data_IF_980790897009
#
_entry.id   IF_980790897009
#
_cell.length_a   1.000
_cell.length_b   1.000
_cell.length_c   1.000
_cell.angle_alpha   90.00
_cell.angle_beta   90.00
_cell.angle_gamma   90.00
#
_symmetry.space_group_name_H-M   'P 1'
#
loop_
_entity.id
_entity.type
_entity.pdbx_description
1 polymer ?
#
# COMPACT_ATOMS: atom_id res chain seq x y z
N UNK A 1 -20.46 30.42 -13.20
CA UNK A 1 -19.96 28.57 -12.90
C UNK A 1 -18.47 28.93 -13.54
N UNK A 2 -17.29 28.03 -12.98
CA UNK A 2 -16.34 28.06 -14.17
C UNK A 2 -16.28 25.86 -14.22
N UNK A 3 -15.97 25.76 -15.11
CA UNK A 3 -15.64 24.10 -15.39
C UNK A 3 -13.94 24.17 -15.71
N UNK A 4 -13.44 23.20 -15.24
CA UNK A 4 -12.15 23.26 -15.55
C UNK A 4 -11.72 21.46 -15.53
N UNK A 5 -11.32 21.12 -16.82
CA UNK A 5 -10.79 19.48 -17.04
C UNK A 5 -9.38 19.47 -17.20
N UNK A 6 -9.36 18.39 -16.02
CA UNK A 6 -7.66 18.28 -16.72
C UNK A 6 -7.32 16.81 -16.71
N UNK A 7 -6.68 17.06 -17.94
CA UNK A 7 -5.54 15.49 -18.41
C UNK A 7 -4.62 15.04 -17.42
N UNK A 8 -4.68 14.45 -16.85
CA UNK A 8 -3.74 13.91 -15.78
C UNK A 8 -2.55 12.67 -16.15
N UNK A 9 -1.64 13.02 -16.09
CA UNK A 9 -0.13 12.55 -16.97
C UNK A 9 1.53 12.41 -15.37
N UNK A 10 2.28 11.30 -15.73
CA UNK A 10 3.04 11.75 -14.92
C UNK A 10 3.98 13.08 -14.40
N UNK A 11 4.11 13.62 -15.71
CA UNK A 11 4.81 14.93 -15.45
C UNK A 11 4.42 16.17 -15.63
N UNK A 12 3.04 16.36 -16.51
CA UNK A 12 2.61 17.40 -16.96
C UNK A 12 0.78 16.93 -17.20
N UNK A 13 0.23 17.96 -16.73
CA UNK A 13 -1.20 17.97 -16.88
C UNK A 13 -1.74 18.55 -17.76
N UNK A 14 -2.68 18.33 -18.89
CA UNK A 14 -3.20 19.03 -19.89
C UNK A 14 -4.28 19.58 -19.26
N UNK A 15 -4.81 20.70 -18.74
CA UNK A 15 -5.90 21.61 -18.70
C UNK A 15 -6.42 22.69 -19.49
N UNK A 16 -7.94 22.72 -19.06
CA UNK A 16 -8.88 23.17 -19.94
C UNK A 16 -10.18 23.85 -19.28
N UNK A 17 -10.47 25.18 -19.59
CA UNK A 17 -11.88 25.99 -18.87
C UNK A 17 -12.68 26.41 -19.47
N UNK A 18 -13.76 26.07 -19.02
CA UNK A 18 -14.82 26.82 -19.85
C UNK A 18 -16.02 27.14 -19.12
N UNK A 19 -17.02 28.33 -19.18
CA UNK A 19 -17.96 28.59 -18.35
C UNK A 19 -18.87 27.83 -18.58
N UNK A 20 -20.51 28.02 -17.92
CA UNK A 20 -21.46 27.32 -18.26
C UNK A 20 -22.01 27.69 -18.73
N UNK A 21 -22.06 28.46 -19.97
CA UNK A 21 -22.40 28.88 -21.45
C UNK A 21 -21.50 28.27 -22.38
N UNK A 22 -20.79 27.17 -22.17
CA UNK A 22 -19.75 27.18 -23.36
C UNK A 22 -18.83 27.82 -23.63
N UNK A 23 -18.58 29.02 -23.19
CA UNK A 23 -18.00 29.56 -23.58
C UNK A 23 -15.90 28.95 -22.82
N UNK A 24 -14.97 28.98 -24.09
CA UNK A 24 -13.95 28.70 -23.76
C UNK A 24 -13.19 29.74 -22.87
N UNK A 25 -12.81 29.44 -21.85
CA UNK A 25 -12.58 31.11 -21.06
C UNK A 25 -10.60 30.66 -20.68
N UNK A 26 -10.31 29.48 -21.00
CA UNK A 26 -8.80 29.24 -21.46
C UNK A 26 -8.75 28.47 -22.41
N UNK A 27 -8.45 28.09 -23.62
CA UNK A 27 -8.15 26.72 -24.01
C UNK A 27 -6.82 25.89 -24.06
N UNK A 28 -6.68 25.07 -24.19
CA UNK A 28 -5.55 23.71 -23.60
C UNK A 28 -4.57 24.35 -23.56
N UNK A 29 -4.27 24.05 -22.09
CA UNK A 29 -2.76 24.41 -21.47
C UNK A 29 -2.32 23.39 -20.76
N UNK A 30 -0.58 23.37 -20.84
CA UNK A 30 0.10 22.24 -19.94
C UNK A 30 0.12 23.07 -18.82
N UNK A 31 0.71 22.51 -18.07
CA UNK A 31 1.11 22.54 -16.72
C UNK A 31 2.04 21.75 -16.17
N UNK A 32 2.98 21.80 -15.56
CA UNK A 32 4.12 20.70 -15.03
C UNK A 32 3.26 19.95 -13.41
N UNK A 33 3.78 18.86 -13.61
CA UNK A 33 3.55 18.13 -11.81
C UNK A 33 4.21 18.91 -10.86
N UNK A 34 4.32 19.96 -10.51
CA UNK A 34 5.08 20.71 -9.49
C UNK A 34 4.33 21.49 -8.95
N UNK A 35 4.56 22.34 -7.66
CA UNK A 35 4.06 23.49 -7.30
C UNK A 35 4.17 24.49 -8.11
N UNK A 36 5.25 25.19 -8.98
CA UNK A 36 4.98 26.07 -9.97
C UNK A 36 4.06 26.07 -11.06
N UNK A 37 3.72 24.66 -11.43
CA UNK A 37 2.70 23.98 -12.17
C UNK A 37 1.48 24.48 -11.67
N UNK A 38 1.10 24.12 -10.38
CA UNK A 38 0.08 24.16 -9.66
C UNK A 38 -0.57 25.68 -9.00
N UNK A 39 0.13 26.43 -8.75
CA UNK A 39 0.00 27.66 -9.04
C UNK A 39 -0.25 28.68 -10.27
N UNK A 40 0.56 28.16 -11.12
CA UNK A 40 -0.05 28.83 -12.57
C UNK A 40 -1.84 27.60 -12.56
N UNK A 41 -2.27 26.77 -12.81
CA UNK A 41 -3.39 26.50 -12.77
C UNK A 41 -4.28 27.07 -11.88
N UNK A 42 -3.53 27.51 -11.03
CA UNK A 42 -4.81 27.92 -9.75
C UNK A 42 -4.73 29.46 -9.82
N UNK A 43 -3.77 30.65 -10.49
CA UNK A 43 -3.69 31.99 -10.49
C UNK A 43 -4.87 31.80 -12.18
N UNK A 44 -4.40 30.96 -13.14
CA UNK A 44 -5.30 31.09 -14.47
C UNK A 44 -7.33 30.63 -14.41
N UNK A 45 -7.13 29.71 -12.82
CA UNK A 45 -8.36 29.77 -12.67
C UNK A 45 -9.30 31.03 -11.98
N UNK A 46 -8.05 31.27 -11.36
CA UNK A 46 -8.63 32.98 -10.62
C UNK A 46 -8.74 34.20 -11.52
N UNK A 47 -8.10 33.95 -13.03
CA UNK A 47 -8.38 34.64 -13.92
C UNK A 47 -9.70 35.14 -14.77
N UNK A 48 -9.95 33.42 -15.01
CA UNK A 48 -11.21 33.20 -16.02
C UNK A 48 -12.43 33.19 -14.70
N UNK A 49 -12.67 33.00 -13.67
CA UNK A 49 -13.34 33.45 -12.66
C UNK A 49 -13.79 34.37 -12.03
N UNK A 50 -15.15 35.25 -11.94
CA UNK A 50 -15.59 36.14 -10.44
C UNK A 50 -15.50 35.52 -9.42
N UNK A 51 -15.83 36.62 -8.60
CA UNK A 51 -15.62 36.35 -7.10
C UNK A 51 -17.07 35.34 -6.77
N UNK A 52 -17.95 35.48 -7.81
CA UNK A 52 -19.58 34.87 -7.24
C UNK A 52 -19.38 33.60 -7.98
N UNK A 53 -18.72 33.79 -8.74
CA UNK A 53 -18.36 31.98 -9.90
C UNK A 53 -18.29 30.82 -8.63
N UNK A 54 -18.72 30.07 -9.19
CA UNK A 54 -18.69 28.79 -8.24
C UNK A 54 -17.90 27.83 -9.24
N UNK A 55 -16.70 27.40 -8.50
CA UNK A 55 -15.36 26.42 -9.39
C UNK A 55 -15.57 24.94 -9.66
N UNK A 56 -16.07 24.57 -10.22
CA UNK A 56 -15.69 22.71 -10.33
C UNK A 56 -14.37 22.26 -11.19
N UNK A 57 -13.99 21.52 -10.57
CA UNK A 57 -12.55 20.94 -10.95
C UNK A 57 -12.68 19.67 -11.29
N UNK A 58 -12.74 18.95 -12.51
CA UNK A 58 -12.81 17.47 -12.95
C UNK A 58 -11.11 16.92 -13.04
N UNK A 59 -11.31 15.96 -12.53
CA UNK A 59 -9.77 15.33 -13.00
C UNK A 59 -9.89 13.39 -13.47
N UNK A 60 -9.24 13.39 -14.37
CA UNK A 60 -9.30 11.40 -14.90
C UNK A 60 -8.76 10.53 -13.74
N UNK A 61 -9.44 9.50 -13.25
CA UNK A 61 -8.87 8.90 -12.42
C UNK A 61 -7.79 8.06 -12.68
N UNK A 62 -6.70 8.81 -13.10
CA UNK A 62 -4.95 7.91 -14.08
C UNK A 62 -4.26 6.98 -12.86
N UNK A 63 -4.99 6.25 -11.86
CA UNK A 63 -4.30 5.36 -10.69
C UNK A 63 -3.09 6.61 -10.16
N UNK A 64 -1.96 6.53 -9.29
CA UNK A 64 -1.26 7.16 -8.45
C UNK A 64 -0.80 8.44 -9.09
N UNK A 65 -1.11 8.73 -10.62
CA UNK A 65 -0.43 9.96 -11.06
C UNK A 65 -1.41 11.30 -10.31
N UNK A 66 -2.50 11.06 -10.30
CA UNK A 66 -3.78 12.08 -9.61
C UNK A 66 -3.88 12.54 -8.40
N UNK A 67 -2.91 12.44 -7.82
CA UNK A 67 -3.12 11.76 -5.81
C UNK A 67 -2.49 13.50 -6.25
N UNK A 68 -1.08 13.87 -6.32
CA UNK A 68 -0.76 15.03 -6.19
C UNK A 68 -1.11 16.11 -6.62
N UNK A 69 -1.70 16.18 -7.43
CA UNK A 69 -2.63 17.77 -7.76
C UNK A 69 -3.97 17.27 -7.31
N UNK A 70 -4.53 16.15 -7.05
CA UNK A 70 -6.00 16.15 -6.42
C UNK A 70 -5.98 17.21 -4.82
N UNK A 71 -4.76 16.13 -3.76
CA UNK A 71 -4.26 16.88 -2.52
C UNK A 71 -4.18 18.36 -2.82
N UNK A 72 -3.93 19.29 -3.60
CA UNK A 72 -3.39 20.67 -3.73
C UNK A 72 -4.97 21.23 -3.91
N UNK A 73 -5.49 20.67 -5.45
CA UNK A 73 -7.35 21.23 -5.23
C UNK A 73 -7.63 20.96 -4.23
N UNK A 74 -8.05 19.75 -3.56
CA UNK A 74 -8.59 19.93 -2.09
C UNK A 74 -8.35 20.85 -1.09
N UNK A 75 -6.60 20.85 -0.84
CA UNK A 75 -6.15 22.19 0.29
C UNK A 75 -6.36 23.32 0.02
N UNK A 76 -7.23 23.64 -1.36
CA UNK A 76 -7.53 25.17 -1.70
C UNK A 76 -8.78 25.27 -1.84
N UNK A 77 -9.55 24.33 -1.09
CA UNK A 77 -11.19 24.37 -1.07
C UNK A 77 -11.86 24.25 -2.27
N UNK A 78 -11.13 24.01 -3.44
CA UNK A 78 -11.90 23.78 -4.82
C UNK A 78 -12.73 22.59 -4.98
N UNK A 79 -13.91 22.66 -5.23
CA UNK A 79 -14.89 21.62 -6.04
C UNK A 79 -13.97 20.86 -6.82
N UNK A 80 -13.78 19.60 -6.35
CA UNK A 80 -13.15 18.19 -7.29
C UNK A 80 -14.11 17.48 -7.37
N UNK A 81 -13.69 16.76 -8.90
CA UNK A 81 -14.63 15.78 -9.24
C UNK A 81 -13.40 14.73 -9.29
N UNK A 82 -13.73 13.22 -9.71
CA UNK A 82 -12.83 12.64 -9.82
C UNK A 82 -13.47 11.41 -10.95
N UNK A 83 -13.27 11.57 -12.05
CA UNK A 83 -14.34 10.72 -12.97
C UNK A 83 -13.67 9.46 -13.48
N UNK A 84 -14.77 8.40 -13.39
CA UNK A 84 -14.01 7.32 -13.84
C UNK A 84 -13.79 7.33 -15.43
N UNK A 85 -12.00 6.28 -15.99
CA UNK A 85 -11.84 6.82 -17.45
C UNK A 85 -13.15 6.07 -18.26
N UNK A 86 -13.87 4.95 -17.66
CA UNK A 86 -14.85 4.48 -18.50
C UNK A 86 -15.80 5.56 -18.95
N UNK A 87 -16.29 6.34 -17.78
CA UNK A 87 -17.11 7.65 -18.26
C UNK A 87 -16.78 8.85 -19.22
N UNK A 88 -15.60 9.11 -18.93
CA UNK A 88 -14.75 9.66 -20.09
C UNK A 88 -14.82 9.27 -21.53
N UNK A 89 -14.61 8.04 -21.32
CA UNK A 89 -14.73 6.99 -22.95
C UNK A 89 -16.03 7.47 -23.64
N UNK A 90 -16.67 6.93 -22.09
CA UNK A 90 -18.52 6.91 -23.04
C UNK A 90 -19.14 8.04 -23.50
N UNK A 91 -18.58 9.64 -22.81
CA UNK A 91 -19.07 10.62 -23.00
C UNK A 91 -18.53 11.01 -24.25
N UNK A 92 -17.21 10.94 -24.65
CA UNK A 92 -16.45 11.61 -25.84
C UNK A 92 -17.31 10.70 -26.69
N UNK A 93 -17.51 9.27 -26.33
CA UNK A 93 -18.26 8.67 -27.88
C UNK A 93 -19.37 9.09 -28.00
N UNK A 94 -19.91 9.51 -26.95
CA UNK A 94 -21.62 10.06 -27.79
C UNK A 94 -21.44 11.46 -27.99
N UNK A 95 -20.32 12.33 -28.22
CA UNK A 95 -20.10 13.22 -28.85
C UNK A 95 -19.57 13.38 -30.09
N UNK A 96 -19.32 12.46 -30.36
CA UNK A 96 -18.37 12.07 -31.54
C UNK A 96 -17.87 10.64 -32.13
N UNK A 97 -18.42 10.27 -33.18
CA UNK A 97 -18.07 9.22 -33.75
C UNK A 97 -16.73 8.86 -34.37
N UNK A 98 -15.57 10.10 -34.19
CA UNK A 98 -14.52 10.16 -34.97
C UNK A 98 -13.18 9.69 -33.28
N UNK A 99 -12.77 8.65 -33.98
CA UNK A 99 -11.94 8.21 -33.27
C UNK A 99 -10.26 8.59 -32.74
N UNK A 100 -10.40 10.11 -32.45
CA UNK A 100 -9.08 11.19 -32.22
C UNK A 100 -8.94 11.11 -31.12
N UNK A 101 -8.23 10.19 -30.33
CA UNK A 101 -7.57 10.42 -28.72
C UNK A 101 -6.78 11.26 -29.09
N UNK A 102 -6.65 12.60 -28.13
CA UNK A 102 -5.44 13.13 -28.25
C UNK A 102 -5.67 13.86 -26.83
N UNK A 103 -5.01 13.98 -25.98
CA UNK A 103 -4.32 14.78 -24.27
C UNK A 103 -5.33 15.98 -24.58
N UNK A 104 -5.28 16.76 -25.40
CA UNK A 104 -6.07 18.24 -25.44
C UNK A 104 -7.53 17.66 -25.58
N UNK A 105 -8.07 16.61 -26.27
CA UNK A 105 -9.74 15.97 -26.23
C UNK A 105 -10.21 15.57 -24.73
N UNK A 106 -8.97 15.12 -24.09
CA UNK A 106 -9.37 14.39 -23.04
C UNK A 106 -9.48 15.44 -21.66
N UNK A 107 -8.71 16.50 -21.71
CA UNK A 107 -8.85 17.81 -20.63
C UNK A 107 -10.36 18.74 -21.25
N UNK A 108 -10.79 19.02 -22.58
CA UNK A 108 -12.09 18.76 -22.79
C UNK A 108 -13.19 18.66 -22.64
N UNK A 109 -12.99 17.28 -22.93
CA UNK A 109 -14.08 16.43 -22.58
C UNK A 109 -14.55 16.40 -21.16
N UNK A 110 -13.80 16.18 -20.24
CA UNK A 110 -14.03 16.20 -18.62
C UNK A 110 -14.21 17.85 -18.25
N UNK A 111 -14.14 18.66 -18.67
CA UNK A 111 -14.91 20.44 -18.35
C UNK A 111 -16.12 20.03 -18.65
N UNK A 112 -16.46 19.93 -20.79
CA UNK A 112 -17.47 19.27 -20.98
C UNK A 112 -18.57 18.31 -20.15
N UNK A 113 -17.91 17.32 -19.19
CA UNK A 113 -18.82 16.31 -18.91
C UNK A 113 -18.86 17.28 -17.61
N UNK A 114 -18.52 18.32 -16.74
CA UNK A 114 -18.55 19.04 -15.49
C UNK A 114 -19.51 19.99 -15.81
N UNK A 115 -19.80 20.70 -17.08
CA UNK A 115 -20.53 21.49 -17.39
C UNK A 115 -22.07 21.24 -17.81
N UNK A 116 -22.53 19.93 -18.06
CA UNK A 116 -23.50 19.12 -18.62
C UNK A 116 -24.18 18.70 -17.25
N UNK A 117 -23.67 18.66 -16.21
CA UNK A 117 -24.56 18.43 -14.83
C UNK A 117 -24.90 16.93 -15.28
N UNK A 118 -23.90 16.01 -15.53
CA UNK A 118 -24.24 14.92 -15.49
C UNK A 118 -23.93 13.99 -13.89
N UNK A 119 -24.81 13.16 -13.05
CA UNK A 119 -24.33 13.09 -11.73
C UNK A 119 -23.52 12.63 -11.32
N UNK A 120 -22.06 13.57 -11.31
CA UNK A 120 -21.50 13.23 -10.46
C UNK A 120 -21.13 13.84 -9.19
N UNK A 121 -20.35 12.50 -8.33
CA UNK A 121 -20.34 13.28 -6.69
C UNK A 121 -18.80 14.10 -6.55
N UNK A 122 -18.71 15.09 -6.18
CA UNK A 122 -17.93 15.62 -5.87
C UNK A 122 -16.77 14.94 -4.40
N UNK A 123 -15.47 14.78 -4.85
CA UNK A 123 -14.58 14.19 -4.59
C UNK A 123 -14.26 15.52 -2.81
N UNK A 124 -14.19 14.22 -2.01
CA UNK A 124 -14.15 15.05 -0.35
C UNK A 124 -12.62 14.61 -0.16
N UNK A 125 -12.43 15.29 1.11
CA UNK A 125 -11.21 14.64 2.03
C UNK A 125 -11.67 13.44 2.66
N UNK A 126 -12.52 12.71 3.03
CA UNK A 126 -13.00 11.70 3.56
C UNK A 126 -12.56 10.82 2.46
N UNK A 127 -13.07 11.36 1.43
CA UNK A 127 -13.16 9.81 -0.04
C UNK A 127 -11.43 9.80 0.04
N UNK A 128 -10.75 10.74 0.05
CA UNK A 128 -9.12 10.81 -0.12
C UNK A 128 -8.59 9.70 0.86
N UNK A 129 -8.83 10.06 1.72
CA UNK A 129 -8.40 9.35 3.41
C UNK A 129 -8.94 8.04 3.08
N UNK A 130 -10.20 7.78 2.76
CA UNK A 130 -10.47 6.45 2.48
C UNK A 130 -9.30 5.83 1.28
N UNK A 131 -9.25 6.21 0.76
CA UNK A 131 -7.99 5.49 -0.84
C UNK A 131 -6.90 5.22 0.36
N UNK A 132 -6.48 6.02 0.72
CA UNK A 132 -5.01 6.10 1.65
C UNK A 132 -5.48 4.55 2.75
N UNK A 133 -6.52 4.46 3.28
CA UNK A 133 -6.44 3.51 4.21
C UNK A 133 -6.72 2.00 3.46
N UNK A 134 -7.88 2.22 1.98
CA UNK A 134 -7.97 1.21 1.37
C UNK A 134 -6.25 0.89 0.50
N UNK A 135 -5.33 1.68 0.90
CA UNK A 135 -3.70 1.20 -0.11
C UNK A 135 -3.08 1.01 1.00
N UNK A 136 -3.06 1.25 2.30
CA UNK A 136 -2.33 0.66 3.25
C UNK A 136 -2.87 -0.98 3.89
N UNK A 137 -4.41 -0.97 3.42
CA UNK A 137 -4.70 -2.75 3.60
C UNK A 137 -4.51 -3.09 2.88
N UNK A 138 -4.54 -2.95 2.04
CA UNK A 138 -3.88 -4.03 0.44
C UNK A 138 -2.18 -3.93 0.47
N UNK A 139 -1.65 -3.06 1.15
CA UNK A 139 0.33 -3.39 1.34
C UNK A 139 -0.19 -4.65 2.31
N UNK A 140 -0.44 -3.92 3.51
CA UNK A 140 -0.82 -4.81 4.82
C UNK A 140 -0.55 -6.48 4.19
N UNK A 141 -2.12 -7.10 3.59
CA UNK A 141 -2.51 -8.13 2.83
C UNK A 141 -1.33 -8.64 2.07
N UNK A 142 -0.76 -7.54 1.27
CA UNK A 142 0.57 -8.37 0.30
C UNK A 142 1.90 -8.73 1.57
N UNK A 143 1.95 -8.16 2.61
CA UNK A 143 3.05 -7.99 3.63
C UNK A 143 2.58 -9.45 4.21
N UNK A 144 1.65 -10.03 4.75
CA UNK A 144 0.71 -10.88 5.58
C UNK A 144 1.23 -12.41 4.15
N UNK A 145 0.26 -12.22 3.34
CA UNK A 145 0.66 -13.17 2.08
C UNK A 145 2.15 -13.60 1.76
N UNK A 146 3.42 -12.52 2.25
CA UNK A 146 4.40 -12.81 1.85
C UNK A 146 5.43 -13.31 3.07
N UNK A 147 5.16 -12.81 4.25
CA UNK A 147 5.12 -13.96 5.40
C UNK A 147 4.93 -15.40 5.32
N UNK A 148 3.33 -15.85 4.71
CA UNK A 148 2.76 -16.48 4.91
C UNK A 148 3.48 -17.79 3.96
N UNK A 149 4.26 -17.35 2.66
CA UNK A 149 4.91 -17.94 1.89
C UNK A 149 6.36 -18.38 2.68
N UNK A 150 7.02 -17.69 3.32
CA UNK A 150 8.12 -17.58 4.03
C UNK A 150 7.93 -19.17 5.36
N UNK A 151 6.84 -18.68 5.61
CA UNK A 151 6.57 -19.47 6.80
C UNK A 151 6.57 -21.08 6.22
N UNK A 152 6.21 -21.22 4.92
CA UNK A 152 6.46 -22.62 4.44
C UNK A 152 7.49 -22.48 3.73
N UNK A 153 8.28 -21.72 4.00
CA UNK A 153 9.43 -21.81 3.36
C UNK A 153 10.69 -23.13 4.51
N UNK A 154 10.14 -22.22 5.80
CA UNK A 154 10.44 -22.65 6.83
C UNK A 154 10.28 -24.48 7.70
N UNK A 155 8.85 -24.48 7.07
CA UNK A 155 8.57 -25.61 7.06
C UNK A 155 9.48 -26.75 6.29
N UNK A 156 9.40 -26.58 5.32
CA UNK A 156 10.45 -27.43 4.17
C UNK A 156 11.66 -27.24 4.33
N UNK A 157 12.47 -26.72 4.96
CA UNK A 157 13.94 -25.89 5.44
C UNK A 157 13.80 -27.09 6.83
N UNK A 158 13.02 -27.36 7.82
CA UNK A 158 13.33 -27.93 8.79
C UNK A 158 12.79 -29.48 8.69
N UNK A 159 12.02 -29.60 7.87
CA UNK A 159 12.25 -30.66 7.43
C UNK A 159 12.71 -31.92 6.82
N UNK A 160 13.97 -30.84 6.21
CA UNK A 160 15.20 -31.37 5.39
C UNK A 160 16.39 -31.45 6.66
N UNK A 161 16.32 -30.62 7.47
CA UNK A 161 17.40 -30.19 8.63
C UNK A 161 17.38 -30.87 10.14
N UNK A 162 15.92 -30.69 10.30
CA UNK A 162 15.71 -31.25 11.78
C UNK A 162 14.15 -31.77 12.21
N UNK A 163 13.70 -32.83 10.86
CA UNK A 163 12.51 -33.32 10.57
C UNK A 163 11.52 -33.50 11.79
N UNK A 164 12.29 -34.15 12.92
CA UNK A 164 11.57 -35.00 14.02
C UNK A 164 11.17 -33.20 14.97
N UNK A 165 11.90 -31.96 14.75
CA UNK A 165 11.16 -30.93 15.66
C UNK A 165 9.78 -30.68 15.35
N UNK A 166 9.31 -30.74 14.55
CA UNK A 166 7.56 -30.27 14.61
C UNK A 166 6.94 -31.49 15.41
N UNK A 167 7.11 -32.59 15.75
CA UNK A 167 6.48 -33.11 16.67
C UNK A 167 6.70 -32.72 18.40
N UNK A 168 7.60 -32.23 18.43
CA UNK A 168 8.19 -31.78 19.81
C UNK A 168 7.60 -30.67 20.10
N UNK A 169 7.26 -29.35 19.29
CA UNK A 169 6.48 -27.96 19.24
C UNK A 169 5.44 -28.34 19.35
N UNK A 170 4.72 -27.29 19.81
CA UNK A 170 3.70 -26.68 19.39
C UNK A 170 3.09 -26.01 18.02
N UNK A 171 4.30 -25.40 17.27
CA UNK A 171 4.45 -25.19 16.59
C UNK A 171 6.17 -24.65 16.02
N UNK A 172 6.18 -24.59 15.25
CA UNK A 172 7.77 -24.38 14.14
C UNK A 172 8.04 -22.58 14.07
N UNK A 173 6.72 -22.24 14.12
CA UNK A 173 6.57 -20.79 13.90
C UNK A 173 6.65 -19.96 15.23
N UNK A 174 6.40 -20.35 16.66
CA UNK A 174 6.66 -19.44 17.72
C UNK A 174 7.98 -18.91 17.76
N UNK A 175 8.11 -17.93 18.42
CA UNK A 175 9.33 -17.22 18.98
C UNK A 175 10.21 -17.79 19.10
N UNK A 176 10.26 -18.60 19.90
CA UNK A 176 11.27 -19.82 20.68
C UNK A 176 12.11 -20.59 19.77
N UNK A 177 11.45 -21.19 18.66
CA UNK A 177 11.72 -22.19 18.08
C UNK A 177 12.28 -21.27 17.11
N UNK A 178 12.12 -19.87 16.58
CA UNK A 178 13.14 -19.18 15.75
C UNK A 178 14.10 -18.99 16.40
N UNK A 179 14.19 -18.55 17.55
CA UNK A 179 14.95 -18.14 18.29
C UNK A 179 16.46 -19.57 18.38
N UNK A 180 15.70 -20.72 18.14
CA UNK A 180 16.80 -22.12 18.71
C UNK A 180 16.89 -22.21 16.98
N UNK A 181 16.35 -22.11 16.31
CA UNK A 181 16.89 -22.03 14.67
C UNK A 181 17.71 -20.97 14.29
N UNK A 182 17.69 -19.80 14.48
CA UNK A 182 18.05 -18.86 14.42
C UNK A 182 20.15 -19.13 14.66
N UNK A 183 19.63 -19.42 15.87
CA UNK A 183 21.43 -19.91 16.25
C UNK A 183 21.63 -21.16 15.66
N UNK A 184 20.64 -22.50 15.95
CA UNK A 184 21.21 -23.59 15.58
C UNK A 184 20.32 -24.29 15.12
N UNK A 185 20.71 -24.03 13.23
CA UNK A 185 19.74 -24.42 12.31
C UNK A 185 19.36 -25.67 12.31
N UNK A 186 19.79 -27.09 12.60
CA UNK A 186 20.22 -28.18 12.19
C UNK A 186 20.15 -28.88 13.32
N UNK A 187 19.96 -30.36 13.18
CA UNK A 187 19.80 -31.20 13.89
C UNK A 187 21.09 -31.61 15.06
N UNK A 188 22.17 -31.44 13.87
CA UNK A 188 23.69 -31.47 14.40
C UNK A 188 24.18 -30.25 15.34
N UNK A 189 23.69 -29.44 15.18
CA UNK A 189 24.81 -28.18 15.68
C UNK A 189 23.87 -28.25 17.15
N UNK A 190 22.26 -28.26 16.95
CA UNK A 190 21.46 -28.82 18.57
C UNK A 190 22.38 -29.59 19.62
N UNK A 191 22.24 -30.84 18.69
CA UNK A 191 22.99 -32.43 19.62
C UNK A 191 24.12 -32.00 19.64
N UNK A 192 25.11 -31.36 19.12
CA UNK A 192 26.78 -31.02 19.70
C UNK A 192 27.01 -29.55 20.87
N UNK A 193 25.65 -28.40 21.23
CA UNK A 193 25.53 -27.46 21.91
C UNK A 193 25.31 -27.98 23.63
N UNK A 194 26.28 -26.90 23.82
CA UNK A 194 26.34 -27.28 25.29
C UNK A 194 24.57 -27.20 26.23
N UNK A 195 24.02 -27.90 26.91
CA UNK A 195 22.87 -27.77 27.43
C UNK A 195 22.59 -26.63 28.33
N UNK A 196 23.46 -26.25 29.19
CA UNK A 196 23.17 -24.38 29.73
C UNK A 196 23.38 -23.68 28.28
N UNK A 197 23.34 -23.83 27.14
CA UNK A 197 22.96 -22.13 26.30
C UNK A 197 22.05 -22.88 25.99
N UNK A 198 21.64 -24.07 25.35
CA UNK A 198 20.45 -24.77 24.65
C UNK A 198 19.43 -24.27 25.48
N UNK A 199 19.05 -24.85 27.22
CA UNK A 199 18.44 -24.34 27.81
C UNK A 199 18.07 -22.30 27.86
N UNK A 200 19.23 -22.02 28.28
CA UNK A 200 19.54 -20.75 28.00
C UNK A 200 18.40 -19.63 26.52
N UNK A 201 18.83 -20.23 25.35
CA UNK A 201 17.94 -19.49 24.27
C UNK A 201 16.76 -19.81 24.39
N UNK A 202 16.11 -21.09 24.71
CA UNK A 202 14.95 -21.34 24.68
C UNK A 202 14.03 -21.17 25.77
N UNK A 203 14.51 -20.88 27.06
CA UNK A 203 14.04 -20.21 28.15
C UNK A 203 13.94 -18.90 28.13
N UNK A 204 14.81 -18.28 27.82
CA UNK A 204 14.56 -16.55 27.08
C UNK A 204 13.47 -16.10 25.99
N UNK A 205 13.54 -16.81 25.12
CA UNK A 205 12.59 -17.26 24.05
C UNK A 205 11.12 -17.02 24.11
N UNK A 206 10.94 -18.24 25.10
CA UNK A 206 9.66 -18.66 25.54
C UNK A 206 9.08 -18.02 26.87
N UNK A 207 9.66 -16.84 27.20
CA UNK A 207 9.72 -16.17 28.36
C UNK A 207 9.30 -17.06 29.50
N UNK A 208 10.32 -17.94 29.62
CA UNK A 208 10.25 -19.10 30.92
C UNK A 208 9.04 -20.33 30.55
N UNK A 209 7.94 -20.40 29.73
CA UNK A 209 7.49 -21.43 29.19
C UNK A 209 8.54 -23.13 29.26
N UNK A 210 9.61 -22.86 28.35
CA UNK A 210 10.37 -23.66 27.94
C UNK A 210 11.44 -24.08 28.66
N UNK A 211 11.80 -25.12 29.55
CA UNK A 211 12.46 -24.92 30.93
C UNK A 211 13.57 -26.63 30.63
N UNK A 212 14.15 -27.03 31.11
CA UNK A 212 15.30 -28.23 31.17
C UNK A 212 15.18 -29.13 30.14
N UNK A 213 13.45 -29.41 30.71
CA UNK A 213 12.74 -30.58 30.60
C UNK A 213 12.73 -30.69 28.59
N UNK A 214 12.36 -29.54 28.15
CA UNK A 214 12.14 -29.34 26.85
C UNK A 214 13.52 -29.42 26.07
N UNK A 215 14.70 -28.50 26.68
CA UNK A 215 15.90 -28.30 26.23
C UNK A 215 16.52 -30.30 25.97
N UNK A 216 16.35 -30.89 26.92
CA UNK A 216 16.94 -32.13 26.90
C UNK A 216 15.71 -33.32 25.83
N UNK A 217 14.48 -33.26 25.96
CA UNK A 217 13.72 -33.31 24.76
C UNK A 217 14.29 -33.22 23.76
N UNK A 218 14.24 -32.25 23.01
CA UNK A 218 14.91 -31.34 21.72
C UNK A 218 16.15 -31.94 21.31
N UNK A 219 16.80 -31.79 22.41
CA UNK A 219 18.94 -32.49 22.01
C UNK A 219 18.72 -34.15 21.80
N UNK A 220 17.87 -34.70 22.82
CA UNK A 220 17.77 -36.15 22.57
C UNK A 220 17.41 -36.21 21.22
N UNK A 221 16.25 -35.84 20.54
CA UNK A 221 15.90 -36.18 19.65
C UNK A 221 16.61 -35.88 18.50
N UNK A 222 17.47 -34.52 18.83
CA UNK A 222 18.67 -34.23 17.60
C UNK A 222 19.37 -35.21 17.21
N UNK A 223 19.86 -36.06 19.00
CA UNK A 223 21.10 -36.67 18.41
C UNK A 223 20.51 -37.92 17.93
N UNK A 224 19.67 -38.59 17.39
CA UNK A 224 18.77 -39.69 17.00
C UNK A 224 18.82 -38.95 15.84
N UNK A 225 18.26 -37.94 14.99
CA UNK A 225 17.94 -37.30 13.94
C UNK A 225 18.33 -38.04 13.04
N UNK A 226 17.30 -37.99 11.91
CA UNK A 226 17.84 -38.42 10.02
C UNK A 226 18.30 -37.36 9.69
N UNK A 227 17.98 -35.84 10.27
CA UNK A 227 18.00 -34.43 9.50
C UNK A 227 19.36 -34.20 8.78
N UNK A 228 19.51 -34.07 7.57
CA UNK A 228 20.60 -33.92 6.79
C UNK A 228 21.69 -32.73 7.26
N UNK A 229 22.68 -32.95 6.95
CA UNK A 229 23.80 -31.73 7.40
C UNK A 229 24.32 -31.49 6.30
N UNK A 230 23.35 -30.30 6.14
CA UNK A 230 23.67 -28.89 4.15
C UNK A 230 23.23 -27.26 5.12
N UNK A 231 25.08 -27.15 4.98
CA UNK A 231 25.27 -25.87 5.42
C UNK A 231 24.27 -24.27 4.86
N UNK A 232 24.44 -24.72 3.48
CA UNK A 232 23.44 -23.99 2.65
C UNK A 232 21.99 -24.21 2.61
N UNK A 233 21.55 -24.79 3.34
CA UNK A 233 20.28 -24.92 3.52
C UNK A 233 19.92 -24.13 5.05
N UNK A 234 20.90 -24.39 6.45
CA UNK A 234 21.18 -24.13 7.44
C UNK A 234 21.12 -22.42 7.00
N UNK A 235 22.04 -21.91 6.03
CA UNK A 235 22.36 -20.38 5.82
C UNK A 235 20.37 -20.31 5.29
N UNK A 236 19.76 -20.71 4.46
CA UNK A 236 18.64 -20.46 3.87
C UNK A 236 17.67 -20.01 5.01
N UNK A 237 17.39 -20.89 5.80
CA UNK A 237 16.44 -21.25 7.00
C UNK A 237 17.53 -19.79 8.35
N UNK A 238 17.97 -19.71 8.56
CA UNK A 238 18.79 -18.28 9.70
C UNK A 238 18.19 -17.41 8.51
N UNK A 239 18.32 -17.24 7.31
CA UNK A 239 17.73 -15.79 6.30
C UNK A 239 16.51 -15.79 6.15
N UNK A 240 15.76 -16.75 6.41
CA UNK A 240 14.06 -16.76 6.02
C UNK A 240 13.82 -16.39 7.19
N UNK A 241 14.22 -17.16 8.59
CA UNK A 241 12.98 -16.78 9.29
C UNK A 241 13.91 -15.37 10.07
N UNK A 242 15.00 -14.82 9.66
CA UNK A 242 14.91 -13.14 9.82
C UNK A 242 14.18 -12.57 9.33
N UNK A 243 13.95 -12.51 7.96
CA UNK A 243 12.94 -12.13 7.09
C UNK A 243 11.77 -11.69 7.59
N UNK A 244 11.16 -13.30 8.22
CA UNK A 244 9.99 -13.21 8.78
C UNK A 244 9.54 -11.98 9.79
N UNK A 245 10.61 -12.10 10.56
CA UNK A 245 10.61 -11.35 11.75
C UNK A 245 10.87 -9.77 11.23
N UNK A 246 11.10 -9.28 10.74
CA UNK A 246 11.34 -7.94 9.91
C UNK A 246 9.69 -7.76 9.18
N UNK A 247 9.49 -8.75 8.45
CA UNK A 247 7.86 -8.79 8.20
C UNK A 247 6.84 -8.43 9.53
N UNK A 248 7.24 -9.26 10.36
CA UNK A 248 6.12 -9.37 11.63
C UNK A 248 6.07 -7.64 12.40
N UNK A 249 7.34 -7.08 12.42
CA UNK A 249 7.62 -5.94 12.37
C UNK A 249 6.98 -4.56 11.32
N UNK A 250 7.10 -5.03 10.07
CA UNK A 250 6.24 -3.76 9.37
C UNK A 250 4.98 -4.14 9.26
N UNK A 251 4.29 -5.44 9.27
CA UNK A 251 2.86 -5.14 10.07
C UNK A 251 2.89 -4.61 11.14
N UNK A 252 2.73 -4.53 12.13
CA UNK A 252 2.68 -3.86 13.34
C UNK A 252 2.88 -2.89 13.27
N UNK A 253 3.86 -1.86 12.47
CA UNK A 253 4.11 -0.77 11.86
C UNK A 253 2.48 -0.04 11.25
N UNK A 254 2.27 -1.16 10.06
CA UNK A 254 0.81 -0.55 9.06
C UNK A 254 0.09 -1.12 10.33
N UNK A 255 -0.13 -2.15 11.05
CA UNK A 255 -1.41 -1.83 11.56
C UNK A 255 -1.71 -0.96 12.71
N UNK A 256 -0.19 -0.50 13.56
CA UNK A 256 -0.26 0.72 14.15
C UNK A 256 -0.85 2.11 13.80
N UNK A 257 -0.57 2.41 11.91
CA UNK A 257 -0.81 3.64 11.40
C UNK A 257 -2.10 3.79 11.15
N UNK A 258 -2.57 2.07 10.46
CA UNK A 258 -4.06 1.88 10.40
C UNK A 258 -5.12 2.68 11.61
N UNK A 259 -5.23 2.37 12.54
CA UNK A 259 -5.89 2.94 14.06
C UNK A 259 -5.82 3.89 13.87
N UNK A 260 -4.24 4.57 13.79
CA UNK A 260 -3.52 5.95 14.27
C UNK A 260 -5.27 7.19 12.47
N UNK A 261 -4.99 6.36 11.21
CA UNK A 261 -5.69 7.18 10.36
C UNK A 261 -6.85 6.45 10.63
N UNK A 262 -7.57 5.62 11.04
CA UNK A 262 -9.14 5.55 10.99
C UNK A 262 -9.74 6.30 12.71
N UNK A 263 -8.80 6.49 13.16
CA UNK A 263 -9.35 7.52 14.58
C UNK A 263 -9.75 8.82 13.48
N UNK A 264 -8.64 9.20 13.35
CA UNK A 264 -8.58 10.62 12.46
C UNK A 264 -9.45 11.15 11.71
N UNK A 265 -10.06 10.02 10.53
CA UNK A 265 -11.29 9.99 10.00
C UNK A 265 -12.48 9.81 10.85
N UNK A 266 -12.91 9.40 11.86
CA UNK A 266 -14.02 9.47 12.76
C UNK A 266 -13.57 10.64 12.93
N UNK A 267 -13.14 11.62 13.52
CA UNK A 267 -12.86 12.56 14.52
C UNK A 267 -13.54 13.52 13.35
N UNK A 268 -12.87 13.62 12.31
CA UNK A 268 -13.60 14.43 11.20
C UNK A 268 -14.96 14.24 10.84
N UNK A 269 -15.61 13.41 10.72
CA UNK A 269 -17.06 12.97 10.51
C UNK A 269 -18.04 13.34 11.26
N UNK A 270 -17.32 13.28 12.66
CA UNK A 270 -18.50 13.91 13.46
C UNK A 270 -17.94 15.64 13.93
N UNK A 271 -17.45 16.64 12.94
CA UNK A 271 -17.68 17.69 12.91
C UNK A 271 -18.53 18.02 11.33
#
# INVERSE_FOLDING_TARGET
MVCVGIDVAKDKHDCFILSSEGEVLADVFTISNNAEGFDTLLQTIHRCARPEDKIKVGLEATGHYSYNILGFLLDKGLHTFVINPLHTNLYRKSLSLRKTKTDRVDARTIAAMLMSDVDLKSYTDTVYHNEELKSLTRYRFDKVRERAKLKQSVSRLVTILFPELEKLVSSLHSASVYALLSEFPGAKQISSTHMTHLKAVLKNASQGRYGQEMAETIRNAARSSVGSVMPAKSLELQHTIRLIRELDAEIEDIETCLLYTSDAADERSSV
#
